data_IF_172118487639
#
_entry.id   IF_172118487639
#
_cell.length_a   1.000
_cell.length_b   1.000
_cell.length_c   1.000
_cell.angle_alpha   90.00
_cell.angle_beta   90.00
_cell.angle_gamma   90.00
#
_symmetry.space_group_name_H-M   'P 1'
#
loop_
_entity.id
_entity.type
_entity.pdbx_description
1 polymer ?
#
# COMPACT_ATOMS: atom_id res chain seq x y z
N UNK A 1 16.00 18.94 9.04
CA UNK A 1 13.97 18.53 8.78
C UNK A 1 14.47 17.30 8.50
N UNK A 2 13.81 16.44 9.15
CA UNK A 2 13.98 14.86 8.12
C UNK A 2 12.59 14.94 7.73
N UNK A 3 13.02 14.50 7.01
CA UNK A 3 11.58 14.44 5.74
C UNK A 3 10.89 13.10 6.02
N UNK A 4 8.94 13.88 6.66
CA UNK A 4 8.69 12.95 7.42
C UNK A 4 8.37 11.41 5.73
N UNK A 5 8.80 10.61 6.17
CA UNK A 5 8.63 9.60 4.94
C UNK A 5 7.76 9.04 4.69
N UNK A 6 6.97 8.86 3.06
CA UNK A 6 6.13 8.48 2.79
C UNK A 6 5.57 7.41 3.15
N UNK A 7 5.02 6.67 4.43
CA UNK A 7 5.05 5.43 4.97
C UNK A 7 4.31 4.82 3.67
N UNK A 8 4.68 3.11 3.71
CA UNK A 8 3.60 2.30 2.98
C UNK A 8 1.90 2.51 3.59
N UNK A 9 2.27 2.52 4.76
CA UNK A 9 0.49 2.77 5.25
C UNK A 9 -0.31 3.36 4.76
N UNK A 10 0.53 4.83 4.71
CA UNK A 10 -0.47 6.31 4.00
C UNK A 10 -0.43 5.63 2.53
N UNK A 11 0.36 5.36 1.55
CA UNK A 11 -0.17 4.50 0.17
C UNK A 11 -1.09 3.82 0.21
N UNK A 12 -1.23 3.16 1.24
CA UNK A 12 -2.74 1.66 1.52
C UNK A 12 -3.89 2.99 1.52
N UNK A 13 -3.79 3.69 2.54
CA UNK A 13 -4.95 4.45 3.15
C UNK A 13 -5.32 5.63 1.82
N UNK A 14 -4.33 6.33 1.13
CA UNK A 14 -4.56 6.60 -0.09
C UNK A 14 -4.98 6.02 -0.84
N UNK A 15 -4.95 4.64 -1.73
CA UNK A 15 -5.15 4.08 -2.47
C UNK A 15 -6.73 3.75 -2.18
N UNK A 16 -6.44 3.08 -0.84
CA UNK A 16 -8.34 2.28 -0.43
C UNK A 16 -9.18 3.69 -0.50
N UNK A 17 -8.64 4.71 -0.18
CA UNK A 17 -9.93 5.88 -0.54
C UNK A 17 -10.03 6.56 -1.31
N UNK A 18 -9.34 6.72 -2.35
CA UNK A 18 -9.36 6.72 -3.78
C UNK A 18 -10.17 5.80 -4.17
N UNK A 19 -10.41 4.86 -3.90
CA UNK A 19 -11.31 3.29 -4.78
C UNK A 19 -12.29 3.70 -3.74
N UNK A 20 -12.94 4.43 -2.90
CA UNK A 20 -14.15 4.21 -2.88
C UNK A 20 -14.46 3.37 -1.63
N UNK A 21 -13.35 2.99 -1.48
CA UNK A 21 -13.36 1.70 -0.32
C UNK A 21 -13.46 2.02 1.30
N UNK A 22 -14.15 1.79 2.42
CA UNK A 22 -14.15 1.32 3.77
C UNK A 22 -12.82 0.40 4.17
N UNK A 23 -12.56 0.50 4.78
CA UNK A 23 -11.78 -0.59 5.77
C UNK A 23 -11.69 -2.26 5.54
N UNK A 24 -13.55 -2.16 5.81
CA UNK A 24 -14.05 -3.15 6.18
C UNK A 24 -14.63 -3.66 4.50
N UNK A 25 -14.56 -2.80 3.69
CA UNK A 25 -14.75 -3.25 2.36
C UNK A 25 -13.26 -3.75 1.64
N UNK A 26 -11.96 -3.42 1.85
CA UNK A 26 -11.24 -3.77 1.83
C UNK A 26 -10.95 -5.14 2.11
N UNK A 27 -10.90 -4.85 3.34
CA UNK A 27 -10.56 -6.40 4.16
C UNK A 27 -11.39 -7.34 3.59
N UNK A 28 -12.62 -7.22 3.48
CA UNK A 28 -13.62 -8.12 2.36
C UNK A 28 -12.68 -9.07 1.34
N UNK A 29 -12.52 -7.76 0.37
CA UNK A 29 -11.96 -8.01 -0.68
C UNK A 29 -10.45 -8.67 -0.92
N UNK A 30 -9.98 -8.54 0.14
CA UNK A 30 -8.23 -9.05 0.71
C UNK A 30 -8.55 -10.60 1.19
N UNK A 31 -9.98 -10.86 2.17
CA UNK A 31 -10.43 -12.09 2.59
C UNK A 31 -9.62 -12.02 3.89
N UNK A 32 -9.68 -10.70 4.79
CA UNK A 32 -8.87 -10.89 5.76
C UNK A 32 -10.24 -9.99 6.93
N UNK A 33 -9.19 -9.16 8.28
CA UNK A 33 -10.44 -8.34 8.99
C UNK A 33 -10.00 -6.83 8.90
N UNK A 34 -10.95 -6.26 9.48
CA UNK A 34 -10.69 -5.00 9.25
C UNK A 34 -9.95 -4.30 10.43
N UNK A 35 -9.55 -5.04 11.70
CA UNK A 35 -8.28 -5.01 12.25
C UNK A 35 -6.95 -5.14 11.71
N UNK A 36 -6.98 -6.29 10.50
CA UNK A 36 -5.29 -6.33 9.84
C UNK A 36 -5.38 -5.24 8.69
N UNK A 37 -6.43 -4.38 8.12
CA UNK A 37 -6.49 -3.02 7.25
C UNK A 37 -5.75 -2.13 8.35
N UNK A 38 -6.61 -1.95 9.64
CA UNK A 38 -6.66 -0.93 10.39
C UNK A 38 -4.39 -1.29 11.08
N UNK A 39 -4.26 -2.23 11.14
CA UNK A 39 -2.82 -2.02 11.75
C UNK A 39 -1.92 -2.04 10.35
N UNK A 40 -2.50 -2.18 9.24
CA UNK A 40 -1.29 -2.11 7.54
C UNK A 40 -1.67 -0.68 7.58
N UNK A 41 -2.24 0.25 7.68
CA UNK A 41 -2.39 1.91 8.01
C UNK A 41 -2.08 2.49 8.85
N UNK A 42 -1.47 1.78 10.05
CA UNK A 42 -1.47 2.88 11.17
C UNK A 42 0.63 2.48 11.50
N UNK A 43 0.76 1.59 10.51
CA UNK A 43 2.20 1.37 10.29
C UNK A 43 2.80 -0.29 11.56
N UNK A 44 1.97 -0.25 11.91
CA UNK A 44 2.48 -1.43 12.96
C UNK A 44 2.28 -3.05 12.72
N UNK A 45 3.41 -2.92 12.34
CA UNK A 45 4.37 -4.15 12.44
C UNK A 45 3.72 -5.43 11.63
N UNK A 46 4.80 -6.08 10.86
CA UNK A 46 4.95 -7.11 10.03
C UNK A 46 4.12 -7.27 8.52
N UNK A 47 3.24 -6.01 8.58
CA UNK A 47 2.32 -6.31 7.22
C UNK A 47 2.57 -5.45 6.07
N UNK A 48 4.61 -5.49 5.91
CA UNK A 48 5.14 -4.76 4.73
C UNK A 48 5.59 -6.15 3.95
N UNK A 49 4.99 -7.09 4.26
CA UNK A 49 5.58 -8.44 3.33
C UNK A 49 5.42 -8.33 2.07
N UNK A 50 5.57 -8.40 0.71
CA UNK A 50 5.43 -8.13 -0.33
C UNK A 50 3.92 -8.59 -0.55
N UNK A 51 3.99 -9.87 -0.33
CA UNK A 51 2.74 -10.52 -0.43
C UNK A 51 1.55 -9.80 -0.07
N UNK A 52 1.40 -9.21 1.06
CA UNK A 52 0.56 -8.21 1.53
C UNK A 52 0.26 -7.06 0.65
N UNK A 53 1.08 -6.60 0.04
CA UNK A 53 1.37 -5.38 -1.10
C UNK A 53 0.44 -6.03 -2.12
N UNK A 54 0.74 -7.24 -2.87
CA UNK A 54 0.06 -8.08 -3.73
C UNK A 54 -1.06 -8.16 -3.50
N UNK A 55 -1.63 -8.64 -2.15
CA UNK A 55 -2.93 -8.62 -1.92
C UNK A 55 -3.98 -7.18 -2.08
N UNK A 56 -3.11 -6.22 -1.51
CA UNK A 56 -4.23 -4.98 -1.52
C UNK A 56 -4.26 -4.58 -2.98
N UNK A 57 -2.62 -4.59 -3.30
CA UNK A 57 -3.24 -4.38 -5.03
C UNK A 57 -4.01 -5.11 -5.79
N UNK A 58 -4.53 -6.29 -5.77
CA UNK A 58 -5.48 -7.18 -6.21
C UNK A 58 -6.94 -7.00 -5.87
N UNK A 59 -6.85 -6.52 -4.56
CA UNK A 59 -8.10 -6.44 -4.14
C UNK A 59 -8.68 -4.33 -4.31
N UNK A 60 -7.88 -4.41 -4.74
CA UNK A 60 -8.05 -2.96 -5.25
C UNK A 60 -8.10 -2.52 -6.90
N UNK A 61 -7.90 -3.85 -7.60
CA UNK A 61 -7.73 -4.14 -8.68
C UNK A 61 -6.91 -3.28 -9.43
N UNK A 62 -5.55 -3.31 -8.99
CA UNK A 62 -4.14 -2.72 -9.50
C UNK A 62 -3.24 -3.79 -9.32
N UNK A 63 -1.96 -3.82 -9.79
CA UNK A 63 -0.60 -4.27 -9.79
C UNK A 63 0.19 -4.17 -9.47
N UNK A 64 1.09 -4.94 -8.62
CA UNK A 64 1.80 -3.92 -7.37
C UNK A 64 3.00 -4.77 -8.59
N UNK A 65 4.16 -3.66 -8.62
CA UNK A 65 5.28 -3.18 -9.10
C UNK A 65 6.33 -3.14 -8.26
N UNK A 66 7.25 -4.07 -8.54
CA UNK A 66 8.87 -3.81 -7.72
C UNK A 66 9.75 -4.11 -8.42
N UNK A 67 10.72 -2.88 -8.11
CA UNK A 67 11.68 -2.49 -9.45
C UNK A 67 12.83 -2.36 -8.80
N UNK A 68 14.25 -2.30 -9.19
CA UNK A 68 15.29 -2.21 -8.32
C UNK A 68 16.25 -1.31 -9.44
N UNK A 69 15.96 -0.58 -10.81
CA UNK A 69 16.72 0.05 -11.57
C UNK A 69 17.89 0.27 -11.15
N UNK A 70 18.97 0.68 -11.98
CA UNK A 70 20.38 1.02 -11.71
C UNK A 70 20.36 2.94 -11.82
N UNK A 71 18.92 3.26 -12.39
CA UNK A 71 18.63 4.66 -12.35
C UNK A 71 17.21 5.13 -12.40
N UNK A 72 16.81 5.56 -11.43
CA UNK A 72 15.17 5.95 -10.65
C UNK A 72 14.30 6.54 -12.22
N UNK A 73 13.30 6.22 -13.28
CA UNK A 73 13.04 6.70 -14.12
C UNK A 73 12.19 7.74 -13.85
N UNK A 74 12.32 8.57 -14.93
CA UNK A 74 11.55 9.95 -14.72
C UNK A 74 9.87 10.00 -14.92
N UNK A 75 9.34 9.18 -15.05
CA UNK A 75 8.03 8.92 -14.35
C UNK A 75 7.45 7.59 -13.87
N UNK A 76 6.99 7.39 -12.71
CA UNK A 76 6.04 6.69 -12.19
C UNK A 76 4.85 6.97 -11.65
N UNK A 77 3.74 6.70 -11.96
CA UNK A 77 2.33 6.77 -12.05
C UNK A 77 1.85 5.82 -11.01
N UNK A 78 1.94 6.78 -9.36
CA UNK A 78 1.79 5.51 -8.96
C UNK A 78 2.66 5.05 -7.44
N UNK A 79 4.19 5.06 -8.08
CA UNK A 79 5.22 4.39 -6.97
C UNK A 79 5.66 5.93 -6.11
N UNK A 80 5.79 4.89 -5.03
CA UNK A 80 6.45 5.65 -3.88
C UNK A 80 8.21 5.59 -3.67
N UNK A 81 9.06 6.44 -4.03
CA UNK A 81 10.43 6.47 -3.75
C UNK A 81 11.05 5.91 -2.38
N UNK A 82 11.30 4.70 -1.74
CA UNK A 82 11.32 4.52 -0.67
C UNK A 82 13.18 4.79 -0.79
N UNK A 83 13.63 5.78 0.23
CA UNK A 83 15.23 6.48 0.07
C UNK A 83 15.93 5.56 0.56
#
# INVERSE_FOLDING_TARGET
MIVQGFSLAQLIYDLRTESGLSQRALAQRMGTTQSVISRLQEGGGSGNRVDTLARVATALGRYLVISFPETVPAKLNDAVQVA
#
